data_IF_755005273388
#
_entry.id   IF_755005273388
#
_cell.length_a   1.000
_cell.length_b   1.000
_cell.length_c   1.000
_cell.angle_alpha   90.00
_cell.angle_beta   90.00
_cell.angle_gamma   90.00
#
_symmetry.space_group_name_H-M   'P 1'
#
loop_
_entity.id
_entity.type
_entity.pdbx_description
1 polymer ?
#
# COMPACT_ATOMS: atom_id res chain seq x y z
N UNK A 1 26.32 7.11 9.07
CA UNK A 1 26.75 5.69 10.01
C UNK A 1 24.90 4.88 9.69
N UNK A 2 24.76 4.72 9.08
CA UNK A 2 23.19 4.19 8.58
C UNK A 2 22.89 3.23 7.90
N UNK A 3 23.70 2.69 7.18
CA UNK A 3 23.87 1.53 6.25
C UNK A 3 23.36 0.55 7.18
N UNK A 4 23.86 0.06 8.18
CA UNK A 4 24.25 -1.11 8.95
C UNK A 4 22.63 -1.69 9.32
N UNK A 5 21.52 -0.80 9.05
CA UNK A 5 20.41 -1.37 10.40
C UNK A 5 19.17 -1.91 9.37
N UNK A 6 19.29 -1.49 7.95
CA UNK A 6 18.36 -2.51 7.18
C UNK A 6 18.56 -3.55 6.45
N UNK A 7 20.52 -4.51 6.75
CA UNK A 7 20.69 -5.73 6.88
C UNK A 7 19.85 -7.05 8.04
N UNK A 8 19.59 -6.27 9.10
CA UNK A 8 19.57 -7.14 10.43
C UNK A 8 17.82 -7.92 10.45
N UNK A 9 17.54 -7.54 8.98
CA UNK A 9 15.74 -8.45 9.16
C UNK A 9 15.04 -7.50 10.59
N UNK A 10 13.32 -8.49 10.50
CA UNK A 10 12.77 -7.93 11.13
C UNK A 10 12.61 -8.06 12.79
N UNK A 11 13.49 -9.62 12.40
CA UNK A 11 13.62 -10.62 13.93
C UNK A 11 14.92 -9.73 14.93
N UNK A 12 15.47 -8.65 14.17
CA UNK A 12 16.72 -8.30 15.08
C UNK A 12 16.33 -6.80 15.53
N UNK A 13 15.70 -6.19 14.75
CA UNK A 13 15.12 -4.53 15.02
C UNK A 13 13.45 -4.84 15.68
N UNK A 14 13.22 -5.66 15.53
CA UNK A 14 11.73 -5.40 16.72
C UNK A 14 11.21 -6.99 16.38
N UNK A 15 12.24 -7.88 17.60
CA UNK A 15 11.92 -9.23 17.81
C UNK A 15 10.21 -9.61 18.75
N UNK A 16 10.11 -8.43 19.37
CA UNK A 16 8.66 -9.05 19.93
C UNK A 16 7.47 -9.13 18.78
N UNK A 17 7.37 -8.16 17.67
CA UNK A 17 6.71 -7.68 16.55
C UNK A 17 6.63 -9.35 15.64
N UNK A 18 8.62 -9.30 15.61
CA UNK A 18 8.11 -10.85 14.13
C UNK A 18 8.15 -12.03 14.98
N UNK A 19 7.99 -12.37 16.52
CA UNK A 19 7.56 -13.31 17.09
C UNK A 19 6.12 -13.29 17.46
N UNK A 20 5.54 -11.94 17.30
CA UNK A 20 3.49 -11.99 16.91
C UNK A 20 3.28 -12.18 15.63
N UNK A 21 3.99 -11.83 14.72
CA UNK A 21 4.08 -12.01 13.21
C UNK A 21 3.71 -13.21 13.23
N UNK A 22 5.00 -13.79 13.10
CA UNK A 22 5.31 -15.42 12.78
C UNK A 22 3.61 -16.31 13.70
N UNK A 23 3.40 -16.12 14.99
CA UNK A 23 2.63 -16.86 16.17
C UNK A 23 1.44 -16.64 15.13
N UNK A 24 0.96 -15.40 14.78
CA UNK A 24 -0.39 -15.03 14.01
C UNK A 24 -1.19 -14.45 12.69
N UNK A 25 0.02 -14.85 12.02
CA UNK A 25 0.10 -14.63 10.18
C UNK A 25 -0.85 -15.79 9.75
N UNK A 26 -1.05 -16.79 10.28
CA UNK A 26 -2.82 -17.37 9.70
C UNK A 26 -3.52 -16.83 10.45
N UNK A 27 -4.02 -16.66 11.26
CA UNK A 27 -4.91 -15.94 11.71
C UNK A 27 -5.20 -14.97 10.82
N UNK A 28 -4.18 -13.81 10.86
CA UNK A 28 -4.37 -12.86 9.90
C UNK A 28 -4.85 -12.78 9.08
N UNK A 29 -4.54 -13.99 8.54
CA UNK A 29 -4.97 -14.52 7.24
C UNK A 29 -6.68 -15.03 7.05
N UNK A 30 -6.76 -15.48 7.82
CA UNK A 30 -7.82 -16.39 7.69
C UNK A 30 -9.35 -16.07 8.65
N UNK A 31 -9.37 -14.61 9.70
CA UNK A 31 -9.82 -14.53 10.16
C UNK A 31 -9.88 -13.07 10.72
N UNK A 32 -10.46 -12.59 10.95
CA UNK A 32 -10.78 -10.66 11.70
C UNK A 32 -10.46 -10.56 12.81
N UNK A 33 -10.58 -11.68 13.88
CA UNK A 33 -9.88 -10.71 15.25
C UNK A 33 -9.03 -10.57 15.68
N UNK A 34 -8.21 -10.42 15.20
CA UNK A 34 -6.81 -9.59 15.27
C UNK A 34 -6.63 -8.29 14.62
N UNK A 35 -7.41 -7.81 13.88
CA UNK A 35 -7.41 -7.30 12.82
C UNK A 35 -7.24 -5.57 13.93
N UNK A 36 -7.95 -5.72 14.87
CA UNK A 36 -7.97 -4.26 15.84
C UNK A 36 -6.21 -4.51 16.25
N UNK A 37 -5.78 -5.11 16.33
CA UNK A 37 -4.20 -5.08 16.93
C UNK A 37 -3.06 -5.16 15.92
N UNK A 38 -3.01 -4.80 14.54
CA UNK A 38 -2.10 -4.56 13.51
C UNK A 38 -1.32 -3.22 13.64
N UNK A 39 -2.24 -2.42 13.48
CA UNK A 39 -1.64 -0.92 13.49
C UNK A 39 -0.82 -0.52 14.85
N UNK A 40 -1.50 -1.00 16.37
CA UNK A 40 -0.70 -0.79 17.22
C UNK A 40 0.45 -1.73 17.41
N UNK A 41 0.60 -3.43 17.04
CA UNK A 41 1.40 -3.70 17.02
C UNK A 41 2.96 -2.98 16.19
N UNK A 42 2.36 -2.53 14.58
CA UNK A 42 3.79 -1.80 13.91
C UNK A 42 3.62 -0.34 14.41
N UNK A 43 2.70 0.29 15.40
CA UNK A 43 3.19 1.24 15.68
C UNK A 43 4.30 1.12 17.04
N UNK A 44 4.23 0.32 17.92
CA UNK A 44 4.83 -0.03 18.56
C UNK A 44 6.41 -0.62 18.47
N UNK A 45 6.37 -1.17 17.11
CA UNK A 45 7.71 -1.60 16.82
C UNK A 45 8.57 -0.32 16.00
N UNK A 46 7.80 0.75 15.82
CA UNK A 46 8.42 2.05 15.49
C UNK A 46 8.45 2.06 13.70
N UNK A 47 8.13 0.99 12.79
CA UNK A 47 7.97 0.78 11.48
C UNK A 47 6.64 1.98 11.22
N UNK A 48 6.19 2.74 11.60
CA UNK A 48 5.73 3.41 11.08
C UNK A 48 6.26 5.12 11.25
N UNK A 49 6.79 4.99 11.80
CA UNK A 49 7.87 6.28 11.40
C UNK A 49 8.94 6.43 10.90
N UNK A 50 9.66 4.72 10.07
CA UNK A 50 10.53 4.87 9.55
C UNK A 50 10.66 5.52 7.57
N UNK A 51 11.76 6.55 7.85
CA UNK A 51 11.54 7.38 6.58
C UNK A 51 10.70 8.64 6.57
N UNK A 52 10.22 8.61 7.60
CA UNK A 52 9.81 10.36 8.00
C UNK A 52 10.64 11.05 8.88
N UNK A 53 10.43 12.50 8.62
CA UNK A 53 11.57 13.22 9.03
C UNK A 53 11.47 13.69 10.48
N UNK A 54 12.34 13.42 11.04
CA UNK A 54 12.59 13.72 12.54
C UNK A 54 11.72 14.58 13.15
N UNK A 55 11.82 15.92 12.55
CA UNK A 55 11.41 16.83 13.03
C UNK A 55 9.53 17.12 13.02
N UNK A 56 9.05 15.75 11.99
CA UNK A 56 7.72 15.47 11.69
C UNK A 56 7.45 14.17 13.37
N UNK A 57 7.97 13.77 14.17
CA UNK A 57 8.34 12.64 14.55
C UNK A 57 8.76 11.27 14.24
N UNK A 58 8.78 11.34 12.86
CA UNK A 58 9.60 9.89 12.51
C UNK A 58 10.50 10.04 13.03
N UNK A 59 11.41 8.61 12.36
CA UNK A 59 12.94 8.03 12.66
C UNK A 59 13.93 8.81 11.67
N UNK A 60 13.59 9.35 10.58
CA UNK A 60 14.18 9.78 9.86
C UNK A 60 14.53 8.59 8.44
N UNK A 61 15.74 8.70 7.76
CA UNK A 61 15.86 7.51 7.07
C UNK A 61 14.98 8.10 5.58
N UNK A 62 14.87 7.03 4.79
CA UNK A 62 13.92 7.20 3.46
C UNK A 62 12.94 6.41 2.47
N UNK A 63 12.66 6.76 2.16
CA UNK A 63 11.22 6.04 1.13
C UNK A 63 11.84 4.47 1.26
N UNK A 64 13.11 3.99 0.89
CA UNK A 64 13.89 2.81 0.57
C UNK A 64 13.65 2.17 1.61
N UNK A 65 14.12 2.76 3.20
CA UNK A 65 13.54 2.20 4.03
C UNK A 65 12.52 1.77 4.59
N UNK A 66 11.48 2.77 4.42
CA UNK A 66 10.05 2.15 4.56
C UNK A 66 9.90 0.67 3.53
N UNK A 67 10.09 1.10 2.17
CA UNK A 67 10.12 -0.30 1.37
C UNK A 67 10.68 -1.55 1.88
N UNK A 68 11.95 -1.15 2.10
CA UNK A 68 12.25 -2.44 3.41
C UNK A 68 11.59 -2.78 4.56
N UNK A 69 11.17 -1.95 4.95
CA UNK A 69 10.70 -1.98 6.14
C UNK A 69 9.00 -3.07 5.92
N UNK A 70 8.65 -2.67 5.13
CA UNK A 70 7.51 -3.23 4.63
C UNK A 70 7.93 -5.09 3.61
N UNK A 71 8.83 -4.66 3.57
CA UNK A 71 9.56 -6.31 2.76
C UNK A 71 10.12 -7.13 4.28
N UNK A 72 10.36 -6.50 5.14
CA UNK A 72 10.50 -7.46 6.33
C UNK A 72 9.62 -7.86 6.78
N UNK A 73 8.59 -7.10 7.18
CA UNK A 73 7.47 -7.42 7.91
C UNK A 73 6.14 -8.58 7.12
N UNK A 74 6.56 -8.18 5.52
CA UNK A 74 6.06 -9.41 4.43
C UNK A 74 6.52 -10.67 4.53
N UNK A 75 7.94 -10.79 4.94
CA UNK A 75 8.24 -12.16 5.37
C UNK A 75 7.77 -12.95 5.95
N UNK A 76 7.17 -12.54 7.21
CA UNK A 76 6.34 -13.02 8.67
C UNK A 76 5.02 -13.47 8.54
N UNK A 77 4.06 -12.05 7.27
CA UNK A 77 2.79 -12.07 7.66
C UNK A 77 2.35 -10.70 6.35
N UNK A 78 2.15 -11.30 4.95
CA UNK A 78 1.33 -10.05 4.11
C UNK A 78 0.57 -9.70 4.25
N UNK A 79 -0.74 -9.90 5.42
CA UNK A 79 -1.93 -9.41 5.62
C UNK A 79 -1.33 -8.03 6.43
N UNK A 80 -0.54 -8.19 7.54
CA UNK A 80 0.34 -7.28 8.62
C UNK A 80 1.19 -6.44 7.60
N UNK A 81 1.83 -7.03 6.82
CA UNK A 81 2.19 -5.98 5.86
C UNK A 81 1.44 -5.22 4.47
N UNK A 82 0.64 -5.78 4.46
CA UNK A 82 -0.63 -4.81 3.42
C UNK A 82 -1.52 -3.68 4.47
N UNK A 83 -1.38 -3.74 6.07
CA UNK A 83 -1.96 -2.87 6.66
C UNK A 83 -0.47 -1.99 6.81
N UNK A 84 0.50 -2.59 6.96
CA UNK A 84 1.73 -1.29 7.16
C UNK A 84 1.57 -0.67 5.57
N UNK A 85 1.63 -1.15 4.29
CA UNK A 85 1.47 -0.24 3.39
C UNK A 85 0.74 0.39 3.18
N UNK A 86 -0.55 0.19 3.80
CA UNK A 86 -1.73 1.23 3.29
C UNK A 86 -1.48 2.42 4.46
N UNK A 87 -1.13 1.96 5.81
CA UNK A 87 -0.49 3.16 6.76
C UNK A 87 0.03 4.14 6.30
N UNK A 88 1.39 3.81 5.97
CA UNK A 88 2.65 4.09 5.55
C UNK A 88 2.58 5.08 4.28
N UNK A 89 1.40 4.25 3.41
CA UNK A 89 1.12 5.08 1.64
C UNK A 89 -0.08 6.37 2.36
N UNK A 90 -0.53 6.64 3.15
CA UNK A 90 -1.48 7.60 4.09
C UNK A 90 -0.42 8.64 4.16
N UNK A 91 0.53 8.20 5.20
CA UNK A 91 1.19 9.14 5.50
C UNK A 91 2.33 9.93 4.55
N UNK A 92 2.94 8.98 3.69
CA UNK A 92 3.50 9.53 2.80
C UNK A 92 2.47 10.59 1.76
N UNK A 93 1.35 10.13 1.81
CA UNK A 93 0.23 11.37 1.02
C UNK A 93 0.77 12.73 1.72
N UNK A 94 0.43 12.61 3.03
CA UNK A 94 0.03 13.93 3.81
C UNK A 94 1.65 14.59 3.70
N UNK A 95 3.02 13.79 4.07
CA UNK A 95 4.16 14.18 3.49
C UNK A 95 4.90 15.23 2.40
N UNK A 96 3.60 14.77 1.25
CA UNK A 96 4.12 14.97 -0.25
C UNK A 96 2.63 16.00 -0.57
N UNK A 97 1.97 16.35 0.56
CA UNK A 97 0.87 17.41 0.17
C UNK A 97 1.55 19.05 1.19
N UNK A 98 0.55 20.07 0.05
CA UNK A 98 0.98 20.91 0.56
C UNK A 98 0.30 21.24 1.25
N UNK A 99 -0.72 21.15 1.89
CA UNK A 99 -1.74 21.55 3.29
C UNK A 99 -1.05 20.74 4.63
N UNK A 100 -0.29 21.99 5.00
CA UNK A 100 0.77 21.45 6.19
C UNK A 100 -0.30 21.20 7.54
N UNK A 101 -1.11 22.26 7.26
CA UNK A 101 -2.19 22.17 8.66
C UNK A 101 -2.83 20.73 9.10
N UNK A 102 -3.45 20.42 7.62
CA UNK A 102 -3.82 18.79 7.47
C UNK A 102 -2.86 17.74 8.23
N UNK A 103 -1.58 17.94 7.45
CA UNK A 103 -0.26 16.82 8.02
C UNK A 103 -0.36 17.13 9.57
N UNK A 104 0.39 18.49 9.83
CA UNK A 104 0.63 18.15 11.28
C UNK A 104 -0.59 18.20 12.41
N UNK A 105 -2.11 18.07 11.57
CA UNK A 105 -2.85 17.83 12.40
C UNK A 105 -3.10 15.92 12.53
N UNK A 106 -3.18 15.59 11.65
CA UNK A 106 -3.31 13.87 11.42
C UNK A 106 -1.73 13.09 11.89
N UNK A 107 -1.18 14.11 11.16
CA UNK A 107 0.15 12.97 11.68
C UNK A 107 0.72 12.46 12.81
N UNK A 108 0.65 12.89 14.11
CA UNK A 108 0.59 12.29 15.19
C UNK A 108 -0.35 11.20 15.77
N UNK A 109 -1.52 11.11 15.21
CA UNK A 109 -2.18 10.32 15.17
C UNK A 109 -1.73 8.61 14.77
N UNK A 110 -1.29 9.03 13.46
CA UNK A 110 -0.82 8.06 12.31
C UNK A 110 -0.01 7.30 12.86
N UNK A 111 1.55 8.41 13.29
CA UNK A 111 2.43 7.82 14.08
C UNK A 111 2.45 6.90 15.10
N UNK A 112 1.40 7.11 16.00
CA UNK A 112 1.33 6.15 17.09
C UNK A 112 0.14 5.04 17.17
N UNK A 113 -0.86 4.97 15.89
CA UNK A 113 -1.29 3.84 16.10
C UNK A 113 -2.93 3.81 16.23
N UNK A 114 -2.84 5.36 16.71
CA UNK A 114 -4.04 5.66 17.01
C UNK A 114 -5.17 5.93 16.21
N UNK A 115 -4.89 6.15 14.77
CA UNK A 115 -5.71 6.68 13.60
C UNK A 115 -4.88 5.43 12.90
N UNK A 116 -5.85 4.81 11.81
CA UNK A 116 -5.47 4.13 10.60
C UNK A 116 -5.50 5.22 9.55
N UNK A 117 -4.54 5.32 8.62
CA UNK A 117 -4.74 5.50 7.52
C UNK A 117 -4.83 4.99 6.16
N UNK A 118 -6.35 4.73 5.44
CA UNK A 118 -6.28 4.20 4.14
C UNK A 118 -6.41 4.86 2.54
N UNK A 119 -6.05 4.05 1.98
CA UNK A 119 -5.65 4.11 0.51
C UNK A 119 -7.28 3.86 -0.53
N UNK A 120 -7.55 5.01 -0.48
CA UNK A 120 -9.02 4.63 -1.32
C UNK A 120 -8.61 5.12 -2.82
N UNK A 121 -7.09 5.29 -3.26
CA UNK A 121 -6.60 5.84 -4.60
C UNK A 121 -7.38 5.00 -6.28
N UNK A 122 -7.80 3.71 -5.68
CA UNK A 122 -7.46 2.74 -6.70
C UNK A 122 -8.38 3.38 -7.98
N UNK A 123 -9.76 4.01 -7.65
CA UNK A 123 -10.47 4.44 -8.77
C UNK A 123 -9.38 5.68 -9.58
N UNK A 124 -8.76 6.21 -8.88
CA UNK A 124 -7.93 7.34 -9.23
C UNK A 124 -7.40 6.94 -10.31
N UNK A 125 -6.57 6.31 -9.69
CA UNK A 125 -5.13 5.58 -10.86
C UNK A 125 -5.94 4.76 -12.25
N UNK A 126 -7.37 4.50 -12.16
CA UNK A 126 -8.33 4.39 -12.82
C UNK A 126 -8.52 5.00 -14.06
N UNK A 127 -8.73 6.30 -13.47
CA UNK A 127 -9.11 7.53 -14.13
C UNK A 127 -8.22 8.13 -14.54
N UNK A 128 -6.78 8.16 -14.25
CA UNK A 128 -5.77 8.44 -14.87
C UNK A 128 -5.71 8.03 -16.16
N UNK A 129 -6.28 6.56 -15.96
CA UNK A 129 -5.92 5.93 -17.59
C UNK A 129 -6.87 6.11 -18.17
N UNK A 130 -7.96 7.00 -18.53
CA UNK A 130 -8.91 6.99 -19.02
C UNK A 130 -10.12 5.40 -19.27
N UNK A 131 -9.74 4.74 -17.90
CA UNK A 131 -10.61 3.54 -18.07
C UNK A 131 -12.23 3.94 -17.16
N UNK A 132 -12.03 4.08 -16.00
CA UNK A 132 -13.26 4.59 -15.85
C UNK A 132 -13.19 6.23 -15.12
N UNK A 133 -14.66 6.65 -15.20
CA UNK A 133 -15.18 7.94 -14.29
C UNK A 133 -14.87 8.15 -13.00
N UNK A 134 -14.32 8.97 -11.92
CA UNK A 134 -14.20 9.15 -10.74
C UNK A 134 -15.86 8.88 -9.78
N UNK A 135 -15.70 7.89 -9.01
CA UNK A 135 -17.09 7.40 -8.35
C UNK A 135 -17.39 8.19 -7.00
N UNK A 136 -16.85 9.32 -6.80
CA UNK A 136 -17.22 10.56 -6.25
C UNK A 136 -16.79 11.85 -6.71
N UNK A 137 -18.05 12.76 -5.74
CA UNK A 137 -18.48 14.11 -6.39
C UNK A 137 -18.82 14.91 -5.41
N UNK A 138 -18.21 16.10 -5.79
CA UNK A 138 -18.01 17.44 -4.71
C UNK A 138 -18.75 18.04 -5.75
N UNK A 139 -20.17 18.92 -4.40
CA UNK A 139 -21.23 19.96 -5.37
C UNK A 139 -20.38 21.04 -4.21
N UNK A 140 -19.91 22.33 -4.71
CA UNK A 140 -20.02 23.47 -3.79
C UNK A 140 -21.15 24.03 -3.62
N UNK A 141 -21.05 24.25 -1.81
CA UNK A 141 -21.82 25.28 -1.22
C UNK A 141 -21.33 26.28 -0.43
N UNK A 142 -21.86 27.27 -0.10
CA UNK A 142 -21.74 28.58 0.68
C UNK A 142 -20.53 28.47 1.93
N UNK A 143 -20.00 29.02 1.52
CA UNK A 143 -18.80 28.68 2.99
C UNK A 143 -19.83 28.98 4.56
N UNK A 144 -19.45 28.24 5.09
CA UNK A 144 -20.18 28.45 6.67
C UNK A 144 -19.16 29.60 6.92
N UNK A 145 -20.39 30.76 7.77
CA UNK A 145 -19.74 31.65 8.16
C UNK A 145 -18.87 31.35 9.48
N UNK A 146 -17.67 30.81 9.59
CA UNK A 146 -17.04 30.45 10.56
C UNK A 146 -16.86 31.53 11.81
N UNK A 147 -17.47 31.75 12.69
CA UNK A 147 -17.50 32.55 14.37
C UNK A 147 -16.07 32.27 14.49
N UNK A 148 -15.14 32.00 14.34
CA UNK A 148 -13.34 31.66 14.51
C UNK A 148 -12.35 32.43 13.56
N UNK A 149 -11.85 33.38 14.15
CA UNK A 149 -10.73 34.05 13.88
C UNK A 149 -9.56 33.53 12.90
N UNK A 150 -10.31 33.16 11.29
CA UNK A 150 -9.23 32.99 10.53
C UNK A 150 -9.78 33.73 9.15
N UNK A 151 -8.98 34.56 8.64
CA UNK A 151 -9.30 35.78 7.73
C UNK A 151 -8.85 34.92 6.23
N UNK A 152 -10.24 33.89 5.34
CA UNK A 152 -10.29 33.04 4.61
C UNK A 152 -11.58 33.07 3.88
N UNK A 153 -11.96 33.26 2.98
CA UNK A 153 -12.77 32.04 2.54
C UNK A 153 -12.72 30.90 2.04
N UNK A 154 -12.78 29.84 3.03
CA UNK A 154 -12.65 28.46 3.11
C UNK A 154 -13.78 27.68 2.33
N UNK A 155 -13.47 27.29 1.36
CA UNK A 155 -14.25 26.37 0.08
C UNK A 155 -15.17 25.43 0.87
N UNK A 156 -16.08 24.64 0.49
CA UNK A 156 -16.79 24.30 1.01
C UNK A 156 -17.31 23.30 -0.10
N UNK A 157 -17.75 21.89 0.49
CA UNK A 157 -18.09 20.60 -0.50
C UNK A 157 -19.58 19.54 0.59
N UNK A 158 -20.55 19.22 -0.45
CA UNK A 158 -20.84 18.24 -0.16
C UNK A 158 -20.62 16.93 -1.07
N UNK A 159 -20.16 16.20 -0.54
CA UNK A 159 -19.34 15.06 -1.23
C UNK A 159 -20.05 13.48 -1.21
N UNK A 160 -20.90 13.12 -2.67
CA UNK A 160 -21.57 11.81 -2.65
C UNK A 160 -20.87 10.90 -3.65
N UNK A 161 -21.38 9.40 -3.14
CA UNK A 161 -20.53 8.24 -3.63
C UNK A 161 -19.52 7.53 -2.65
N UNK A 162 -19.03 6.58 -3.26
CA UNK A 162 -18.64 5.34 -2.68
C UNK A 162 -17.36 5.03 -3.22
N UNK A 163 -16.33 3.96 -2.30
CA UNK A 163 -15.19 3.34 -2.59
C UNK A 163 -15.85 1.91 -2.25
N UNK A 164 -15.95 0.35 -3.14
CA UNK A 164 -16.05 -0.57 -2.70
C UNK A 164 -14.97 -1.25 -2.10
N UNK A 165 -13.67 -0.96 -2.29
CA UNK A 165 -12.27 -1.58 -1.40
C UNK A 165 -11.49 -0.64 -0.91
N UNK A 166 -11.91 -0.38 0.15
CA UNK A 166 -10.30 0.30 0.95
C UNK A 166 -10.25 -0.40 2.07
N UNK A 167 -8.56 -0.92 2.00
CA UNK A 167 -8.01 -1.22 3.20
C UNK A 167 -7.62 -0.31 4.10
N UNK A 168 -7.48 -1.00 5.43
CA UNK A 168 -6.92 -0.18 6.63
C UNK A 168 -8.27 0.70 6.72
N UNK A 169 -9.77 0.41 6.97
CA UNK A 169 -10.53 1.15 7.08
C UNK A 169 -10.81 0.33 8.69
N UNK A 170 -9.80 0.48 10.03
CA UNK A 170 -9.94 -0.16 11.36
C UNK A 170 -11.15 0.89 11.42
N UNK A 171 -11.80 0.10 12.45
CA UNK A 171 -13.35 0.29 13.46
C UNK A 171 -12.91 1.27 14.33
N UNK A 172 -11.89 1.09 15.11
CA UNK A 172 -11.29 2.31 15.89
C UNK A 172 -11.27 3.32 15.31
N UNK A 173 -10.96 3.59 14.72
CA UNK A 173 -10.45 5.15 13.71
C UNK A 173 -9.79 4.85 12.75
N UNK A 174 -10.03 5.96 11.76
CA UNK A 174 -9.24 5.65 10.52
C UNK A 174 -9.69 7.17 9.82
N UNK A 175 -8.88 7.35 8.45
CA UNK A 175 -8.19 8.84 7.49
C UNK A 175 -8.56 8.18 6.47
N UNK A 176 -9.26 8.04 5.30
CA UNK A 176 -9.05 7.59 3.98
C UNK A 176 -8.86 8.61 2.94
N UNK A 177 -7.68 8.30 2.21
CA UNK A 177 -7.78 9.60 1.14
C UNK A 177 -8.61 8.61 -0.15
N UNK A 178 -9.25 9.70 -0.50
CA UNK A 178 -10.09 9.55 -2.17
C UNK A 178 -9.81 10.65 -2.86
N UNK A 179 -9.99 10.72 -4.00
CA UNK A 179 -9.94 11.10 -5.05
C UNK A 179 -11.46 11.59 -5.55
N UNK A 180 -11.67 13.04 -5.33
CA UNK A 180 -13.16 13.29 -5.58
C UNK A 180 -13.02 14.34 -6.75
N UNK A 181 -14.14 14.15 -8.06
CA UNK A 181 -14.90 14.96 -8.40
C UNK A 181 -15.34 16.29 -8.81
N UNK A 182 -15.23 17.14 -8.85
CA UNK A 182 -15.81 18.92 -8.56
C UNK A 182 -16.87 18.66 -9.88
N UNK A 183 -18.10 18.80 -9.26
CA UNK A 183 -19.18 19.65 -10.27
C UNK A 183 -19.11 20.54 -11.16
N UNK A 184 -18.59 21.51 -10.32
CA UNK A 184 -18.03 22.39 -11.18
C UNK A 184 -17.28 22.72 -12.11
N UNK A 185 -16.55 21.46 -12.55
CA UNK A 185 -15.41 21.53 -12.97
C UNK A 185 -14.25 21.82 -12.58
N UNK A 186 -13.36 21.61 -13.14
CA UNK A 186 -11.83 21.71 -13.12
C UNK A 186 -11.22 20.13 -12.63
N UNK A 187 -9.78 20.28 -12.26
CA UNK A 187 -8.97 18.82 -12.00
C UNK A 187 -9.37 18.13 -10.95
N UNK A 188 -9.58 16.86 -10.52
CA UNK A 188 -10.30 16.29 -9.41
C UNK A 188 -9.23 16.67 -8.29
N UNK A 189 -9.84 16.93 -6.98
CA UNK A 189 -8.65 16.70 -5.98
C UNK A 189 -8.67 15.49 -5.07
N UNK A 190 -7.62 15.77 -4.29
CA UNK A 190 -7.40 14.37 -3.38
C UNK A 190 -8.13 14.83 -1.81
N UNK A 191 -8.55 14.17 -0.91
CA UNK A 191 -9.24 14.29 0.20
C UNK A 191 -8.63 13.49 0.97
N UNK A 192 -9.08 14.15 2.20
CA UNK A 192 -8.70 13.45 3.92
C UNK A 192 -9.90 12.87 4.47
N UNK A 193 -10.42 12.06 4.35
CA UNK A 193 -12.02 11.55 5.41
C UNK A 193 -11.89 10.80 5.93
N UNK A 194 -12.26 11.67 7.73
CA UNK A 194 -12.36 10.77 8.48
C UNK A 194 -13.36 9.90 8.56
N UNK A 195 -13.32 8.72 9.63
CA UNK A 195 -14.17 8.06 9.90
C UNK A 195 -15.48 8.62 10.68
N UNK A 196 -15.30 9.39 11.29
CA UNK A 196 -16.59 10.27 11.75
C UNK A 196 -17.12 11.17 11.39
N UNK A 197 -16.82 11.48 10.01
CA UNK A 197 -16.96 12.58 9.34
C UNK A 197 -18.80 12.80 9.26
N UNK A 198 -19.29 13.44 9.31
CA UNK A 198 -20.93 13.33 9.24
C UNK A 198 -21.06 12.70 7.62
N UNK A 199 -22.51 11.83 7.37
CA UNK A 199 -22.71 11.06 6.02
C UNK A 199 -21.73 10.24 5.47
N UNK A 200 -20.55 9.35 6.81
CA UNK A 200 -19.70 8.69 6.25
C UNK A 200 -20.22 7.40 6.75
N UNK A 201 -20.07 6.36 5.76
CA UNK A 201 -20.46 5.10 6.35
C UNK A 201 -19.72 4.05 5.71
N UNK A 202 -19.04 3.07 6.71
CA UNK A 202 -18.36 2.17 6.51
C UNK A 202 -18.95 0.94 6.45
N UNK A 203 -18.98 -0.24 5.67
CA UNK A 203 -19.85 -1.47 5.46
C UNK A 203 -19.10 -2.71 6.76
N UNK A 204 -19.58 -2.96 7.04
CA UNK A 204 -19.12 -4.77 7.73
C UNK A 204 -17.43 -4.73 6.72
N UNK A 205 -16.59 -6.00 7.30
CA UNK A 205 -15.33 -6.12 6.30
C UNK A 205 -15.84 -7.01 5.45
N UNK A 206 -15.49 -6.92 3.91
CA UNK A 206 -15.40 -7.91 2.80
C UNK A 206 -15.29 -9.23 3.53
N UNK A 207 -16.01 -9.97 2.82
CA UNK A 207 -15.82 -11.73 3.20
C UNK A 207 -14.77 -12.26 2.21
N UNK A 208 -13.25 -11.64 2.56
CA UNK A 208 -12.07 -12.04 1.75
C UNK A 208 -11.85 -13.39 1.52
N UNK A 209 -10.83 -14.40 0.61
CA UNK A 209 -10.58 -15.87 0.97
C UNK A 209 -9.05 -15.79 1.50
N UNK A 210 -8.94 -14.78 2.06
CA UNK A 210 -7.36 -14.54 2.64
C UNK A 210 -7.19 -12.55 3.10
N UNK A 211 -6.26 -12.34 3.85
CA UNK A 211 -6.18 -10.92 4.10
C UNK A 211 -6.92 -10.30 5.04
N UNK A 212 -8.15 -11.34 5.98
CA UNK A 212 -9.00 -10.93 6.71
C UNK A 212 -8.72 -10.10 7.76
N UNK A 213 -7.89 -9.97 8.44
CA UNK A 213 -6.89 -9.26 9.46
C UNK A 213 -6.57 -7.66 8.74
N UNK A 214 -6.72 -7.44 7.81
CA UNK A 214 -7.16 -6.01 7.25
C UNK A 214 -8.26 -4.94 7.34
N UNK A 215 -8.97 -5.21 7.77
CA UNK A 215 -10.01 -3.88 7.25
C UNK A 215 -10.37 -3.81 6.40
N UNK A 216 -10.34 -4.47 4.94
CA UNK A 216 -10.87 -4.05 4.07
C UNK A 216 -12.62 -4.07 3.80
N UNK A 217 -13.15 -2.79 3.59
CA UNK A 217 -14.28 -2.76 3.60
C UNK A 217 -14.66 -1.79 2.83
N UNK A 218 -16.41 -1.64 2.29
CA UNK A 218 -16.27 -0.52 1.67
C UNK A 218 -16.88 1.06 2.30
N UNK A 219 -16.29 2.14 1.37
CA UNK A 219 -16.76 3.14 2.18
C UNK A 219 -18.29 4.44 1.49
N UNK A 220 -18.96 4.73 1.94
CA UNK A 220 -20.06 5.49 1.43
C UNK A 220 -20.08 6.76 2.10
N UNK A 221 -20.03 7.84 1.04
CA UNK A 221 -20.23 9.20 1.53
C UNK A 221 -21.34 9.64 1.07
N UNK A 222 -22.55 10.19 1.80
CA UNK A 222 -23.76 10.95 1.86
C UNK A 222 -24.05 12.22 2.12
N UNK A 223 -23.67 13.17 1.34
CA UNK A 223 -23.80 14.64 2.00
C UNK A 223 -22.47 15.30 3.01
N UNK A 224 -21.52 14.44 3.01
CA UNK A 224 -20.64 14.22 3.68
C UNK A 224 -19.58 15.86 3.70
N UNK A 225 -20.00 17.05 4.62
CA UNK A 225 -19.16 17.72 4.44
C UNK A 225 -17.98 17.61 4.37
N UNK A 226 -17.06 18.41 3.26
CA UNK A 226 -15.84 18.46 3.35
C UNK A 226 -15.51 20.15 2.82
N UNK A 227 -14.09 20.15 3.34
CA UNK A 227 -13.40 21.86 3.50
C UNK A 227 -12.14 21.65 2.99
N UNK A 228 -11.53 22.92 2.41
CA UNK A 228 -10.02 23.07 2.35
C UNK A 228 -9.29 22.45 3.02
N UNK A 229 -9.99 22.45 4.62
CA UNK A 229 -8.85 21.47 5.53
C UNK A 229 -8.66 20.38 5.75
N UNK A 230 -9.75 19.58 4.64
CA UNK A 230 -9.84 17.74 4.79
C UNK A 230 -8.59 17.86 3.25
N UNK A 231 -8.52 18.70 2.15
CA UNK A 231 -7.94 18.64 1.00
C UNK A 231 -6.26 18.45 1.11
N UNK A 232 -6.15 17.06 0.95
CA UNK A 232 -4.98 16.53 0.50
C UNK A 232 -4.01 17.52 -0.68
N UNK A 233 -4.62 17.42 -1.55
CA UNK A 233 -4.61 18.12 -3.25
C UNK A 233 -5.05 18.04 -3.73
N UNK A 234 -5.45 19.91 -4.25
CA UNK A 234 -6.46 20.58 -5.31
C UNK A 234 -6.11 20.15 -6.61
N UNK A 235 -4.91 19.57 -7.28
CA UNK A 235 -4.93 18.98 -8.48
C UNK A 235 -4.40 17.40 -8.59
N UNK A 236 -5.36 16.48 -8.49
CA UNK A 236 -5.11 14.73 -8.37
C UNK A 236 -4.28 14.37 -10.04
N UNK A 237 -4.13 14.62 -10.66
CA UNK A 237 -3.45 14.20 -11.60
C UNK A 237 -1.91 14.80 -11.58
N UNK A 238 -1.88 16.18 -11.27
CA UNK A 238 -0.46 16.62 -11.09
C UNK A 238 -0.01 15.86 -9.92
N UNK A 239 -0.51 15.69 -8.47
CA UNK A 239 -0.04 15.31 -7.49
C UNK A 239 0.58 13.93 -7.45
N UNK A 240 -0.70 13.19 -8.44
CA UNK A 240 -0.45 11.05 -8.36
C UNK A 240 0.95 11.19 -9.00
N UNK A 241 1.29 11.83 -10.35
CA UNK A 241 2.70 11.71 -10.84
C UNK A 241 3.65 11.76 -9.92
N UNK A 242 3.65 12.72 -8.68
CA UNK A 242 4.40 12.36 -7.73
C UNK A 242 4.38 11.59 -6.77
N UNK A 243 3.62 10.94 -6.30
CA UNK A 243 3.52 10.18 -5.37
C UNK A 243 3.56 8.72 -5.50
N UNK A 244 3.28 8.48 -6.88
CA UNK A 244 3.25 7.07 -7.82
C UNK A 244 4.12 6.41 -7.32
N UNK A 245 5.68 6.69 -7.48
CA UNK A 245 7.09 5.98 -7.23
C UNK A 245 6.59 5.22 -4.98
N UNK A 246 6.54 6.56 -4.69
CA UNK A 246 6.61 5.98 -3.33
C UNK A 246 5.13 5.03 -2.76
N UNK A 247 4.14 5.32 -3.78
CA UNK A 247 3.10 4.73 -3.29
C UNK A 247 3.38 2.91 -3.89
N UNK A 248 3.86 3.12 -5.62
CA UNK A 248 4.34 1.30 -5.93
C UNK A 248 5.74 0.65 -5.43
N UNK A 249 6.50 1.49 -4.80
CA UNK A 249 7.35 1.06 -3.87
C UNK A 249 7.09 0.48 -2.83
N UNK A 250 6.46 1.18 -2.26
CA UNK A 250 6.17 0.64 -1.11
C UNK A 250 5.03 -1.00 -1.05
N UNK A 251 4.21 -0.60 -2.37
CA UNK A 251 3.87 -1.89 -2.59
C UNK A 251 4.39 -3.04 -3.29
N UNK A 252 5.21 -2.68 -3.71
CA UNK A 252 6.27 -4.03 -3.95
C UNK A 252 7.60 -4.27 -3.03
N UNK A 253 7.57 -3.72 -1.86
CA UNK A 253 8.04 -3.94 -0.62
C UNK A 253 7.51 -5.60 0.25
N UNK A 254 5.99 -5.52 -0.19
CA UNK A 254 5.08 -6.60 0.22
C UNK A 254 5.86 -7.62 -0.92
N UNK A 255 5.58 -7.29 -1.87
CA UNK A 255 5.91 -8.56 -3.04
C UNK A 255 7.57 -9.18 -2.68
N UNK A 256 8.09 -7.64 -2.42
CA UNK A 256 9.54 -8.62 -2.47
C UNK A 256 9.51 -9.30 -1.36
N UNK A 257 8.97 -9.21 0.12
CA UNK A 257 8.87 -10.20 1.71
C UNK A 257 8.48 -11.18 1.58
N UNK A 258 7.26 -11.61 0.44
CA UNK A 258 6.99 -12.69 0.53
C UNK A 258 7.67 -13.66 -0.57
N UNK A 259 7.92 -12.90 -1.89
CA UNK A 259 8.88 -13.76 -2.95
C UNK A 259 10.27 -14.33 -1.80
N UNK A 260 10.98 -13.60 -0.87
CA UNK A 260 11.96 -14.09 0.14
C UNK A 260 11.17 -15.00 0.26
N UNK A 261 10.27 -14.80 1.87
CA UNK A 261 9.89 -15.82 2.52
C UNK A 261 9.49 -17.27 1.68
N UNK A 262 8.89 -17.15 0.64
CA UNK A 262 8.57 -18.71 -0.04
C UNK A 262 9.81 -19.47 -0.77
N UNK A 263 10.83 -17.91 -1.02
CA UNK A 263 12.33 -18.93 -1.22
C UNK A 263 13.05 -19.61 -0.53
N UNK A 264 12.70 -19.09 0.83
CA UNK A 264 13.68 -19.70 2.01
C UNK A 264 12.35 -20.79 2.91
N UNK A 265 11.36 -20.64 2.55
CA UNK A 265 10.78 -21.94 2.94
C UNK A 265 10.86 -23.45 2.26
N UNK A 266 11.92 -23.05 0.92
CA UNK A 266 12.45 -24.16 0.51
C UNK A 266 13.22 -24.97 1.44
N UNK A 267 13.74 -24.54 2.12
CA UNK A 267 14.71 -24.83 2.99
C UNK A 267 14.32 -25.80 4.15
N UNK A 268 12.68 -25.23 4.11
CA UNK A 268 12.23 -26.38 5.40
C UNK A 268 12.06 -28.02 4.94
N UNK A 269 11.98 -28.12 3.57
CA UNK A 269 11.91 -29.04 2.82
C UNK A 269 13.22 -30.07 3.26
N UNK A 270 12.80 -31.46 2.94
CA UNK A 270 13.82 -32.70 2.90
C UNK A 270 15.30 -32.46 1.76
N UNK A 271 16.07 -32.93 1.82
CA UNK A 271 17.50 -32.81 1.37
C UNK A 271 17.03 -33.05 -0.32
N UNK A 272 16.52 -34.24 -0.48
CA UNK A 272 16.32 -34.69 -2.46
C UNK A 272 15.26 -33.19 -2.94
N UNK A 273 14.01 -32.55 -2.11
CA UNK A 273 13.36 -32.30 -2.98
C UNK A 273 14.22 -30.56 -2.91
N UNK A 274 14.70 -29.97 -1.60
CA UNK A 274 15.41 -29.03 -2.05
C UNK A 274 16.56 -29.08 -3.76
N UNK A 275 17.27 -30.41 -3.43
CA UNK A 275 17.91 -30.58 -4.30
C UNK A 275 17.75 -30.32 -5.79
N UNK A 276 16.44 -31.05 -5.77
CA UNK A 276 15.62 -31.14 -7.28
C UNK A 276 15.37 -29.51 -7.62
N UNK A 277 15.17 -28.55 -7.08
CA UNK A 277 14.70 -27.33 -6.99
C UNK A 277 15.85 -25.86 -6.69
N UNK A 278 17.41 -26.70 -6.64
CA UNK A 278 18.12 -25.59 -6.19
C UNK A 278 18.86 -24.55 -7.36
N UNK A 279 18.53 -25.05 -8.38
CA UNK A 279 18.28 -23.91 -9.50
C UNK A 279 17.92 -23.08 -9.71
N UNK A 280 16.54 -23.44 -9.44
CA UNK A 280 15.68 -22.72 -9.76
C UNK A 280 15.34 -21.37 -8.38
N UNK A 281 15.63 -21.90 -7.71
CA UNK A 281 15.94 -21.31 -6.30
C UNK A 281 16.74 -19.91 -6.09
N UNK A 282 18.05 -20.35 -7.06
CA UNK A 282 19.07 -19.27 -6.61
C UNK A 282 18.89 -18.56 -7.88
N UNK A 283 18.56 -19.01 -8.99
CA UNK A 283 18.07 -18.03 -10.23
C UNK A 283 17.43 -17.03 -9.86
N UNK A 284 16.05 -17.60 -8.88
CA UNK A 284 14.90 -16.27 -8.23
C UNK A 284 15.26 -15.47 -7.28
N UNK A 285 16.36 -16.04 -6.14
CA UNK A 285 17.10 -15.62 -5.21
C UNK A 285 17.89 -14.11 -6.09
N UNK A 286 18.60 -14.82 -7.43
CA UNK A 286 19.40 -13.84 -7.99
C UNK A 286 18.51 -12.56 -8.76
N UNK A 287 17.32 -13.04 -9.41
CA UNK A 287 16.29 -11.93 -10.12
C UNK A 287 15.80 -11.09 -8.59
N UNK A 288 15.54 -11.78 -7.26
CA UNK A 288 14.83 -11.08 -6.41
C UNK A 288 16.14 -10.11 -5.76
N UNK A 289 17.13 -10.08 -5.82
CA UNK A 289 18.38 -9.11 -5.56
C UNK A 289 18.33 -8.39 -6.47
N UNK A 290 18.49 -8.41 -7.81
CA UNK A 290 18.46 -7.20 -8.71
C UNK A 290 17.66 -6.46 -8.50
N UNK A 291 15.79 -6.96 -9.09
CA UNK A 291 14.87 -6.18 -9.10
C UNK A 291 14.44 -5.43 -7.10
N UNK A 292 15.07 -5.68 -5.90
CA UNK A 292 15.15 -4.98 -5.00
C UNK A 292 16.28 -4.09 -4.92
N UNK A 293 17.26 -4.28 -5.83
CA UNK A 293 18.37 -2.98 -5.89
C UNK A 293 17.95 -2.24 -6.97
N UNK A 294 17.17 -2.33 -8.05
CA UNK A 294 16.34 -1.64 -9.09
C UNK A 294 15.84 -0.87 -8.42
N UNK A 295 14.67 -1.32 -7.97
CA UNK A 295 13.65 -0.78 -7.21
C UNK A 295 14.32 0.34 -6.87
N UNK A 296 14.70 0.23 -5.64
CA UNK A 296 15.70 1.21 -4.78
C UNK A 296 15.84 2.40 -5.15
N UNK A 297 16.93 1.71 -6.20
CA UNK A 297 17.58 3.28 -6.97
C UNK A 297 16.43 3.73 -7.80
N UNK A 298 15.73 3.07 -8.38
CA UNK A 298 14.85 4.23 -9.02
C UNK A 298 13.84 4.98 -8.49
N UNK A 299 13.48 4.24 -7.27
CA UNK A 299 12.17 5.40 -6.09
C UNK A 299 13.08 6.82 -5.82
N UNK A 300 14.44 6.43 -5.41
CA UNK A 300 15.15 7.15 -4.41
C UNK A 300 15.85 8.24 -5.46
N UNK A 301 15.69 8.07 -6.64
CA UNK A 301 16.50 8.82 -7.84
C UNK A 301 15.78 9.73 -8.77
N UNK A 302 14.28 9.54 -8.16
CA UNK A 302 13.14 9.86 -8.97
C UNK A 302 13.13 9.40 -10.34
N UNK A 303 13.48 8.28 -10.85
CA UNK A 303 13.79 7.91 -12.02
C UNK A 303 12.33 7.30 -12.88
N UNK A 304 11.20 6.66 -11.77
CA UNK A 304 10.07 6.21 -12.03
C UNK A 304 9.05 7.25 -12.24
N UNK A 305 9.31 8.81 -12.04
CA UNK A 305 8.62 9.92 -12.18
C UNK A 305 9.06 10.70 -13.49
N UNK A 306 9.55 9.95 -14.01
CA UNK A 306 10.24 10.56 -15.57
C UNK A 306 9.80 9.71 -16.55
N UNK A 307 10.07 8.29 -15.80
CA UNK A 307 10.51 6.80 -16.84
C UNK A 307 9.19 6.12 -16.25
N UNK A 308 8.08 6.26 -16.06
CA UNK A 308 7.10 5.01 -15.24
C UNK A 308 6.78 3.68 -15.35
N UNK A 309 7.10 3.65 -16.94
CA UNK A 309 7.02 2.63 -17.57
C UNK A 309 7.48 1.79 -16.79
N UNK A 310 9.29 1.82 -16.55
CA UNK A 310 10.09 1.03 -15.97
C UNK A 310 9.67 0.55 -14.66
N UNK A 311 8.91 1.49 -13.76
CA UNK A 311 7.75 1.04 -11.86
C UNK A 311 7.00 0.02 -12.83
N UNK A 312 6.30 0.45 -14.02
CA UNK A 312 5.03 -0.89 -14.28
C UNK A 312 6.00 -1.91 -14.95
N UNK A 313 6.96 -2.15 -15.04
CA UNK A 313 7.77 -3.44 -16.00
C UNK A 313 8.07 -3.78 -14.39
N UNK A 314 8.22 -3.06 -14.07
CA UNK A 314 9.49 -4.41 -12.41
C UNK A 314 8.52 -4.57 -11.73
N UNK A 315 7.23 -4.06 -11.25
CA UNK A 315 6.39 -4.80 -10.85
C UNK A 315 5.73 -5.84 -11.38
N UNK A 316 5.57 -6.06 -12.97
CA UNK A 316 4.86 -6.88 -13.11
C UNK A 316 6.00 -8.06 -13.13
N UNK A 317 7.59 -7.87 -12.99
CA UNK A 317 8.50 -8.56 -13.14
C UNK A 317 8.47 -9.22 -11.31
N UNK A 318 7.96 -8.54 -10.13
CA UNK A 318 8.39 -8.80 -9.20
C UNK A 318 6.62 -9.78 -8.85
N UNK A 319 5.40 -9.26 -9.43
CA UNK A 319 4.27 -10.10 -9.34
C UNK A 319 4.75 -11.71 -10.03
N UNK A 320 5.42 -12.05 -11.02
CA UNK A 320 5.64 -13.26 -11.51
C UNK A 320 6.63 -14.00 -10.66
N UNK A 321 7.65 -13.06 -10.41
CA UNK A 321 8.66 -13.96 -9.20
C UNK A 321 8.04 -14.17 -8.20
N UNK A 322 7.18 -13.92 -7.47
CA UNK A 322 6.24 -14.39 -6.15
C UNK A 322 5.09 -15.47 -6.58
N UNK A 323 4.68 -14.78 -7.61
CA UNK A 323 4.13 -16.72 -8.33
C UNK A 323 4.73 -17.88 -8.38
N UNK A 324 6.29 -17.32 -9.03
CA UNK A 324 7.05 -19.05 -9.55
C UNK A 324 7.82 -18.95 -7.70
N UNK A 325 7.92 -17.97 -7.08
CA UNK A 325 8.78 -18.59 -5.87
C UNK A 325 7.70 -19.33 -4.76
N UNK A 326 6.38 -18.89 -4.82
CA UNK A 326 4.63 -19.58 -3.90
C UNK A 326 4.86 -20.99 -4.41
N UNK A 327 5.17 -21.21 -6.14
CA UNK A 327 5.00 -22.58 -7.03
C UNK A 327 6.36 -23.05 -5.99
N UNK A 328 7.35 -23.00 -6.30
CA UNK A 328 8.23 -23.69 -5.81
C UNK A 328 8.13 -23.81 -4.25
N UNK A 329 8.21 -23.26 -3.33
CA UNK A 329 7.52 -23.75 -1.90
C UNK A 329 6.35 -24.47 -2.32
N UNK A 330 5.37 -24.42 -2.36
CA UNK A 330 4.38 -25.79 -2.86
C UNK A 330 5.06 -26.87 -3.83
N UNK A 331 5.81 -27.29 -4.57
CA UNK A 331 6.29 -28.26 -4.96
C UNK A 331 7.44 -28.88 -3.90
N UNK A 332 7.89 -27.70 -3.12
CA UNK A 332 9.01 -28.54 -1.81
C UNK A 332 8.47 -29.02 -0.55
N UNK A 333 7.10 -28.61 -0.38
CA UNK A 333 5.94 -28.68 0.89
C UNK A 333 5.48 -29.96 0.79
N UNK A 334 5.13 -30.04 -0.24
CA UNK A 334 4.57 -31.65 -0.63
C UNK A 334 3.13 -31.96 -0.29
N UNK A 335 2.62 -32.79 0.04
CA UNK A 335 1.38 -32.89 0.65
C UNK A 335 0.95 -32.15 1.95
N UNK A 336 2.17 -32.29 3.43
CA UNK A 336 2.27 -31.31 4.17
C UNK A 336 2.05 -29.87 4.20
N UNK A 337 2.40 -29.41 2.86
CA UNK A 337 1.66 -28.04 2.49
C UNK A 337 0.00 -27.62 2.23
N UNK A 338 -0.52 -28.81 2.17
CA UNK A 338 -1.67 -28.94 1.76
C UNK A 338 -2.70 -28.81 3.09
N UNK A 339 -2.05 -29.48 4.71
CA UNK A 339 -2.82 -29.36 5.41
C UNK A 339 -2.56 -28.40 6.45
N UNK A 340 -3.95 -27.60 6.95
CA UNK A 340 -4.13 -26.44 7.61
C UNK A 340 -3.57 -26.49 8.56
N UNK A 341 -2.46 -25.51 9.38
CA UNK A 341 -2.17 -25.43 10.10
C UNK A 341 -0.90 -25.79 10.77
N UNK A 342 0.03 -26.48 9.76
CA UNK A 342 1.06 -27.71 9.92
C UNK A 342 2.45 -26.91 8.71
N UNK A 343 1.76 -26.08 8.09
CA UNK A 343 2.40 -25.33 7.38
C UNK A 343 2.12 -23.58 6.95
N UNK A 344 3.41 -22.70 6.69
CA UNK A 344 3.11 -21.23 6.20
C UNK A 344 2.19 -21.77 4.66
N UNK A 345 2.39 -22.50 3.63
CA UNK A 345 2.58 -22.88 2.49
C UNK A 345 0.91 -22.86 1.82
N UNK A 346 -0.10 -22.96 2.12
CA UNK A 346 -1.53 -22.96 2.16
C UNK A 346 -1.77 -21.48 1.85
N UNK A 347 -1.49 -20.37 2.84
CA UNK A 347 -1.30 -19.44 3.36
C UNK A 347 -0.83 -18.44 2.04
N UNK A 348 0.35 -18.46 2.00
CA UNK A 348 1.36 -17.85 1.11
C UNK A 348 0.45 -18.08 -0.23
N UNK A 349 0.40 -19.09 -0.34
CA UNK A 349 -0.03 -18.97 -2.47
C UNK A 349 -1.56 -18.42 -2.04
N UNK A 350 -2.22 -18.32 -1.39
CA UNK A 350 -3.47 -17.57 -1.17
C UNK A 350 -3.22 -15.54 -0.88
N UNK A 351 -1.80 -15.58 -0.34
CA UNK A 351 -1.45 -14.27 -0.33
C UNK A 351 -0.93 -14.27 -1.87
N UNK A 352 -0.33 -14.91 -2.43
CA UNK A 352 0.92 -14.73 -3.68
C UNK A 352 -0.32 -14.52 -5.08
N UNK A 353 -1.50 -15.02 -4.71
CA UNK A 353 -2.68 -14.39 -5.63
C UNK A 353 -3.19 -13.48 -5.65
N UNK A 354 -3.45 -12.69 -4.43
CA UNK A 354 -3.33 -11.37 -4.38
C UNK A 354 -2.90 -10.30 -5.10
N UNK A 355 -1.27 -10.88 -5.17
CA UNK A 355 -0.48 -9.28 -5.70
C UNK A 355 -0.72 -9.07 -6.95
N UNK A 356 -1.30 -9.94 -7.93
CA UNK A 356 -1.83 -9.23 -9.40
C UNK A 356 -2.81 -8.58 -9.31
N UNK A 357 -3.63 -8.61 -8.35
CA UNK A 357 -4.86 -8.21 -8.20
C UNK A 357 -5.10 -6.62 -7.29
N UNK A 358 -4.25 -6.53 -6.67
CA UNK A 358 -3.75 -5.31 -6.09
C UNK A 358 -3.82 -4.13 -6.77
N UNK A 359 -4.57 -3.05 -6.72
CA UNK A 359 -4.35 -1.74 -7.75
C UNK A 359 -2.92 -0.97 -7.47
N UNK A 360 -2.14 -0.42 -8.49
CA UNK A 360 -2.84 -1.19 -9.88
C UNK A 360 -2.70 -2.29 -10.41
N UNK A 361 -3.27 -3.17 -10.69
CA UNK A 361 -3.30 -4.56 -11.22
C UNK A 361 -2.61 -4.89 -12.76
N UNK A 362 -1.85 -5.98 -12.71
CA UNK A 362 -1.51 -6.31 -13.78
C UNK A 362 -1.89 -6.41 -15.28
N UNK A 363 -3.19 -6.71 -14.88
CA UNK A 363 -3.72 -6.28 -16.26
C UNK A 363 -4.15 -4.77 -16.76
N UNK A 364 -4.03 -3.83 -15.95
CA UNK A 364 -3.81 -2.41 -15.88
C UNK A 364 -3.07 -1.73 -16.42
N UNK A 365 -1.87 -2.51 -15.43
CA UNK A 365 -0.12 -1.94 -15.91
C UNK A 365 0.06 -2.35 -17.31
N UNK A 366 0.02 -3.80 -17.67
CA UNK A 366 -0.23 -4.09 -19.08
C UNK A 366 -1.25 -3.36 -20.45
N UNK A 367 -2.00 -3.17 -19.88
CA UNK A 367 -3.25 -2.24 -20.82
C UNK A 367 -2.28 -0.48 -21.23
N UNK A 368 -1.92 -0.14 -19.78
CA UNK A 368 -1.00 1.14 -20.02
C UNK A 368 0.24 0.97 -20.54
N UNK A 369 1.12 0.17 -20.70
CA UNK A 369 2.24 -0.05 -21.53
C UNK A 369 1.94 -0.72 -22.83
N UNK A 370 0.85 -0.77 -22.87
CA UNK A 370 -0.11 -1.57 -24.49
C UNK A 370 0.17 0.33 -24.98
N UNK A 371 -0.65 0.93 -24.15
CA UNK A 371 -1.22 2.13 -25.03
C UNK A 371 -0.41 3.06 -25.16
N UNK A 372 0.63 3.32 -24.55
CA UNK A 372 2.13 3.79 -24.68
C UNK A 372 2.64 3.48 -25.59
N UNK A 373 3.16 2.27 -25.57
CA UNK A 373 3.87 1.88 -27.37
C UNK A 373 2.63 2.27 -28.41
N UNK A 374 1.38 1.74 -28.66
CA UNK A 374 0.83 2.41 -29.65
C UNK A 374 0.83 3.56 -29.89
N UNK A 375 1.35 4.87 -29.08
CA UNK A 375 1.27 5.78 -28.88
C UNK A 375 2.45 6.35 -29.39
N UNK A 376 3.71 5.88 -29.09
CA UNK A 376 4.67 5.80 -29.77
C UNK A 376 5.30 5.67 -31.49
N UNK A 377 4.42 4.43 -31.26
CA UNK A 377 4.58 4.16 -33.03
C UNK A 377 4.02 5.20 -33.79
N UNK A 378 2.43 5.87 -33.15
CA UNK A 378 1.83 6.49 -33.86
C UNK A 378 2.59 7.95 -34.20
N UNK A 379 3.30 8.40 -32.90
CA UNK A 379 4.35 9.66 -32.93
C UNK A 379 5.81 9.73 -34.11
N UNK A 380 5.86 8.76 -34.17
CA UNK A 380 7.37 7.79 -34.93
C UNK A 380 8.56 8.14 -34.17
N UNK A 381 8.42 7.92 -32.48
CA UNK A 381 9.42 8.15 -31.24
C UNK A 381 9.53 7.06 -31.28
N UNK A 382 10.21 6.62 -31.52
CA UNK A 382 10.83 4.49 -31.25
C UNK A 382 12.40 5.31 -31.06
N UNK A 383 12.64 5.19 -29.66
CA UNK A 383 13.83 5.08 -29.04
C UNK A 383 14.23 3.61 -28.57
#
# INVERSE_FOLDING_TARGET
MSTTASQQGLAARAPALATWLDAHAETLDTDATLCGDVVPQLASAGLLRVGVPVELGGTGGTIGDAIDSVADVAAHSFAAAFVLWGQRTFIEYLLQSPNQALRDRLLPALLCGELAGATGLSNAMKYLSAIEPLQIRATDVPAASSSGTGSGSTSSWRVNGGLPWITNLRKQGFVAAAAIDHEAGGPPSIFAIAHNAPGVHRSDDLDLIGLRGTNTAALQMTDTPLSDDDRIADNAPTWLVRVRPAFLGLQCGMSLGLARRSLDATNESGPAARAAVADDVAALTDQLASLTTRLKAGVLQGEFIDTPASLFKLRISLAELVHDAATLEVQTGGGRGYLRGLSGVARRQREAAFVPIVTPSLVQLKNQLAAQRAQQLKTGTVT
#
